data_IF_766903144322
#
_entry.id   IF_766903144322
#
_cell.length_a   1.000
_cell.length_b   1.000
_cell.length_c   1.000
_cell.angle_alpha   90.00
_cell.angle_beta   90.00
_cell.angle_gamma   90.00
#
_symmetry.space_group_name_H-M   'P 1'
#
loop_
_entity.id
_entity.type
_entity.pdbx_description
1 polymer ?
#
# COMPACT_ATOMS: atom_id res chain seq x y z
N UNK A 1 -13.97 25.29 12.75
CA UNK A 1 -14.50 25.34 13.95
C UNK A 1 -14.87 24.57 14.82
N UNK A 2 -14.45 23.27 14.88
CA UNK A 2 -14.78 21.87 15.90
C UNK A 2 -14.30 22.27 17.03
N UNK A 3 -15.52 21.68 18.15
CA UNK A 3 -14.81 21.90 19.44
C UNK A 3 -14.77 20.61 19.91
N UNK A 4 -13.20 20.26 19.86
CA UNK A 4 -12.96 18.67 20.40
C UNK A 4 -12.49 18.59 21.46
N UNK A 5 -13.06 19.05 22.30
CA UNK A 5 -12.49 19.03 24.05
C UNK A 5 -13.52 19.22 24.88
N UNK A 6 -14.80 18.79 25.22
CA UNK A 6 -15.60 19.36 26.43
C UNK A 6 -16.37 17.62 26.03
N UNK A 7 -15.87 16.38 26.43
CA UNK A 7 -16.39 15.33 27.10
C UNK A 7 -17.84 15.49 27.71
N UNK A 8 -19.15 15.02 27.48
CA UNK A 8 -19.98 14.29 28.09
C UNK A 8 -20.82 15.46 29.20
N UNK A 9 -20.29 16.61 28.90
CA UNK A 9 -20.98 17.78 29.86
C UNK A 9 -22.40 18.61 29.50
N UNK A 10 -22.36 18.49 27.86
CA UNK A 10 -23.85 19.05 27.63
C UNK A 10 -24.64 17.32 27.25
N UNK A 11 -25.22 16.87 28.79
CA UNK A 11 -26.29 15.95 28.41
C UNK A 11 -27.16 16.30 28.88
N UNK A 12 -27.63 17.51 27.73
CA UNK A 12 -29.26 18.24 28.01
C UNK A 12 -29.29 18.81 26.88
N UNK A 13 -30.33 19.80 26.37
CA UNK A 13 -30.59 20.34 25.30
C UNK A 13 -29.78 21.34 25.22
N UNK A 14 -29.43 22.27 23.74
CA UNK A 14 -29.30 21.40 22.80
C UNK A 14 -28.10 20.44 22.59
N UNK A 15 -28.11 18.75 22.29
CA UNK A 15 -27.79 17.86 22.40
C UNK A 15 -26.61 17.89 21.23
N UNK A 16 -25.76 17.62 21.21
CA UNK A 16 -24.29 17.48 20.15
C UNK A 16 -25.00 16.50 18.95
N UNK A 17 -24.57 16.52 17.86
CA UNK A 17 -24.64 16.12 16.83
C UNK A 17 -23.93 14.03 17.03
N UNK A 18 -22.88 14.64 17.54
CA UNK A 18 -21.87 13.68 17.66
C UNK A 18 -22.38 12.51 18.64
N UNK A 19 -23.03 13.08 19.95
CA UNK A 19 -23.83 12.21 20.91
C UNK A 19 -24.94 11.54 20.54
N UNK A 20 -26.13 12.30 19.85
CA UNK A 20 -26.69 11.35 18.77
C UNK A 20 -26.27 10.35 17.97
N UNK A 21 -25.43 11.02 17.28
CA UNK A 21 -24.52 9.38 16.09
C UNK A 21 -24.19 8.23 17.44
N UNK A 22 -23.41 8.82 18.29
CA UNK A 22 -22.79 7.07 18.97
C UNK A 22 -23.83 6.85 19.49
N UNK A 23 -25.37 7.56 20.32
CA UNK A 23 -26.32 6.71 20.77
C UNK A 23 -27.33 6.13 19.81
N UNK A 24 -27.43 6.34 18.52
CA UNK A 24 -27.92 5.72 17.40
C UNK A 24 -27.29 4.60 17.00
N UNK A 25 -25.88 4.88 17.15
CA UNK A 25 -24.66 3.92 16.53
C UNK A 25 -24.47 2.45 17.47
N UNK A 26 -25.21 2.75 18.79
CA UNK A 26 -25.07 2.11 19.91
C UNK A 26 -23.37 1.87 20.18
N UNK A 27 -23.12 3.03 20.13
CA UNK A 27 -21.20 3.23 20.54
C UNK A 27 -21.11 3.57 21.80
N UNK A 28 -22.06 4.17 22.86
CA UNK A 28 -22.82 4.17 23.95
C UNK A 28 -22.70 2.85 25.03
N UNK A 29 -22.11 3.10 26.71
CA UNK A 29 -22.52 1.99 27.44
C UNK A 29 -23.91 1.80 27.46
N UNK A 30 -24.56 0.82 27.76
CA UNK A 30 -25.96 -0.16 27.79
C UNK A 30 -26.84 1.15 29.02
N UNK A 31 -25.46 0.90 30.07
CA UNK A 31 -27.01 2.28 30.72
C UNK A 31 -26.61 3.51 30.89
N UNK A 32 -25.80 4.04 29.95
CA UNK A 32 -25.73 5.44 29.80
C UNK A 32 -26.82 5.86 28.46
N UNK A 33 -27.34 4.78 27.48
CA UNK A 33 -27.99 4.53 26.55
C UNK A 33 -29.78 4.43 27.02
N UNK A 34 -29.43 3.34 27.98
CA UNK A 34 -30.67 3.76 28.85
C UNK A 34 -31.15 4.53 29.27
N UNK A 35 -30.88 5.70 29.96
CA UNK A 35 -30.85 6.93 30.28
C UNK A 35 -31.29 8.20 29.63
N UNK A 36 -30.18 7.88 28.06
CA UNK A 36 -30.27 9.09 27.66
C UNK A 36 -31.46 9.00 26.48
N UNK A 37 -32.03 7.67 25.84
CA UNK A 37 -32.84 7.46 25.12
C UNK A 37 -34.64 8.62 25.62
N UNK A 38 -34.74 7.70 26.42
CA UNK A 38 -35.98 8.75 27.25
C UNK A 38 -36.10 10.17 26.95
N UNK A 39 -35.18 10.93 27.76
CA UNK A 39 -34.83 12.14 26.99
C UNK A 39 -34.97 12.92 25.69
N UNK A 40 -33.97 12.10 24.81
CA UNK A 40 -34.26 11.97 23.34
C UNK A 40 -35.21 12.03 22.85
N UNK A 41 -35.59 10.78 23.02
CA UNK A 41 -37.68 10.79 22.76
C UNK A 41 -38.58 12.05 23.00
N UNK A 42 -38.14 12.04 24.47
CA UNK A 42 -39.11 13.43 24.77
C UNK A 42 -38.85 14.66 23.24
N UNK A 43 -37.81 14.95 23.19
CA UNK A 43 -37.13 16.11 22.53
C UNK A 43 -37.17 15.96 20.81
N UNK A 44 -38.21 16.76 20.40
CA UNK A 44 -38.92 16.83 18.98
C UNK A 44 -37.68 17.10 18.06
N UNK A 45 -36.86 17.78 18.45
CA UNK A 45 -35.64 18.21 17.63
C UNK A 45 -34.25 17.35 17.39
N UNK A 46 -34.04 16.70 18.39
CA UNK A 46 -33.73 15.68 18.40
C UNK A 46 -33.80 13.89 17.80
N UNK A 47 -35.29 13.70 18.33
CA UNK A 47 -35.78 13.16 16.72
C UNK A 47 -35.88 13.00 15.55
N UNK A 48 -35.78 14.45 15.12
CA UNK A 48 -35.67 14.53 13.97
C UNK A 48 -34.04 14.13 13.31
N UNK A 49 -33.32 14.74 14.19
CA UNK A 49 -32.06 14.41 13.84
C UNK A 49 -31.60 12.64 13.68
N UNK A 50 -32.33 11.65 14.96
CA UNK A 50 -32.17 10.52 14.44
C UNK A 50 -32.70 10.13 13.67
N UNK A 51 -33.69 10.54 13.09
CA UNK A 51 -34.97 10.12 11.80
C UNK A 51 -33.54 10.08 11.01
N UNK A 52 -33.45 11.68 10.62
CA UNK A 52 -32.13 11.64 9.54
C UNK A 52 -31.04 10.80 9.19
N UNK A 53 -30.46 10.51 10.28
CA UNK A 53 -29.30 9.35 10.44
C UNK A 53 -29.71 8.10 10.16
N UNK A 54 -31.25 7.52 10.83
CA UNK A 54 -31.32 6.57 10.54
C UNK A 54 -32.08 6.28 8.50
N UNK A 55 -32.56 7.33 7.75
CA UNK A 55 -33.05 7.68 6.74
C UNK A 55 -31.10 7.48 5.65
N UNK A 56 -30.46 7.93 6.52
CA UNK A 56 -28.85 7.84 5.53
C UNK A 56 -28.32 6.59 5.76
N UNK A 57 -28.37 6.18 7.14
CA UNK A 57 -28.17 4.61 6.88
C UNK A 57 -29.00 3.50 6.20
N UNK A 58 -30.10 3.40 6.07
CA UNK A 58 -30.92 3.07 5.02
C UNK A 58 -30.99 3.47 4.00
N UNK A 59 -30.14 4.61 2.90
CA UNK A 59 -29.86 5.09 1.72
C UNK A 59 -28.51 4.55 1.35
N UNK A 60 -27.59 4.14 2.33
CA UNK A 60 -26.18 3.38 1.95
C UNK A 60 -26.61 1.85 2.49
N UNK A 61 -27.37 1.37 2.97
CA UNK A 61 -27.98 -0.40 3.12
C UNK A 61 -28.29 -0.32 2.01
N UNK A 62 -29.22 0.40 1.02
CA UNK A 62 -29.53 0.30 -0.62
C UNK A 62 -28.50 0.30 -1.28
N UNK A 63 -27.52 0.79 -1.26
CA UNK A 63 -26.50 1.07 -2.32
C UNK A 63 -25.55 -0.65 -1.81
N UNK A 64 -25.50 -1.16 -0.81
CA UNK A 64 -24.86 -2.08 -0.62
C UNK A 64 -25.65 -3.20 -0.90
N UNK A 65 -26.72 -3.15 -1.36
CA UNK A 65 -27.61 -4.29 -2.50
C UNK A 65 -27.88 -3.62 -3.42
N UNK A 66 -27.38 -2.55 -3.93
CA UNK A 66 -27.40 -2.34 -5.69
C UNK A 66 -26.26 -2.70 -6.56
N UNK A 67 -26.88 -2.87 -7.87
CA UNK A 67 -26.20 -3.97 -8.66
C UNK A 67 -24.56 -3.23 -8.87
N UNK A 68 -23.78 -3.85 -8.68
CA UNK A 68 -22.26 -2.78 -8.81
C UNK A 68 -21.99 -2.51 -10.16
N UNK A 69 -21.55 -1.09 -10.82
CA UNK A 69 -20.91 -1.46 -12.09
C UNK A 69 -20.18 -2.18 -12.11
N UNK A 70 -19.57 -2.24 -13.66
CA UNK A 70 -18.66 -3.58 -14.26
C UNK A 70 -17.80 -3.02 -14.28
N UNK A 71 -16.14 -3.77 -13.34
CA UNK A 71 -14.78 -3.30 -13.57
C UNK A 71 -14.46 -2.76 -14.23
N UNK A 72 -13.66 -1.84 -14.27
CA UNK A 72 -13.09 -0.75 -15.05
C UNK A 72 -11.55 -2.32 -15.68
N UNK A 73 -11.80 -2.21 -17.44
CA UNK A 73 -10.61 -3.26 -17.71
C UNK A 73 -9.00 -2.76 -16.95
N UNK A 74 -9.36 -1.93 -17.41
CA UNK A 74 -7.58 -1.62 -16.78
C UNK A 74 -7.26 -1.69 -15.43
N UNK A 75 -8.41 -1.58 -14.11
CA UNK A 75 -8.02 -1.92 -13.36
C UNK A 75 -8.26 -3.58 -12.87
N UNK A 76 -8.97 -4.35 -13.38
CA UNK A 76 -8.97 -5.46 -13.52
C UNK A 76 -7.99 -5.99 -13.97
N UNK A 77 -6.97 -6.20 -14.38
CA UNK A 77 -5.77 -5.99 -15.30
C UNK A 77 -4.97 -5.51 -14.32
N UNK A 78 -4.56 -4.79 -13.82
CA UNK A 78 -3.50 -4.13 -12.67
C UNK A 78 -3.69 -5.21 -11.36
N UNK A 79 -5.21 -5.82 -11.20
CA UNK A 79 -4.96 -6.49 -10.29
C UNK A 79 -4.52 -7.50 -10.32
N UNK A 80 -4.78 -8.33 -11.67
CA UNK A 80 -4.48 -9.79 -12.05
C UNK A 80 -2.85 -9.50 -11.88
N UNK A 81 -1.87 -8.52 -12.40
CA UNK A 81 -0.61 -8.56 -12.71
C UNK A 81 -0.30 -8.68 -11.00
N UNK A 82 -0.92 -7.58 -10.25
CA UNK A 82 -0.07 -7.71 -8.85
C UNK A 82 -0.23 -8.76 -8.48
N UNK A 83 -1.50 -10.01 -8.38
CA UNK A 83 -1.52 -11.18 -7.29
C UNK A 83 -0.53 -12.07 -8.37
N UNK A 84 -0.37 -11.92 -9.80
CA UNK A 84 0.79 -12.73 -10.86
C UNK A 84 2.14 -12.47 -9.81
N UNK A 85 2.45 -11.51 -9.42
CA UNK A 85 3.51 -11.30 -8.88
C UNK A 85 3.97 -11.81 -7.95
N UNK A 86 3.07 -11.69 -6.63
CA UNK A 86 2.98 -12.05 -5.49
C UNK A 86 2.75 -13.67 -5.90
N UNK A 87 2.07 -13.88 -6.46
CA UNK A 87 1.84 -15.74 -6.88
C UNK A 87 3.55 -16.37 -7.21
N UNK A 88 4.47 -15.49 -8.29
CA UNK A 88 5.99 -15.66 -8.16
C UNK A 88 7.20 -15.73 -7.09
N UNK A 89 6.77 -15.01 -5.77
CA UNK A 89 7.05 -15.34 -5.17
C UNK A 89 6.86 -16.17 -3.90
N UNK A 90 5.69 -16.91 -3.78
CA UNK A 90 5.78 -18.24 -3.30
C UNK A 90 5.66 -19.68 -4.25
N UNK A 91 6.37 -20.64 -3.28
CA UNK A 91 6.54 -21.39 -4.17
C UNK A 91 5.41 -22.00 -4.97
N UNK A 92 5.51 -22.76 -6.29
CA UNK A 92 4.42 -23.50 -7.33
C UNK A 92 3.68 -24.31 -6.27
N UNK A 93 2.60 -23.92 -5.98
CA UNK A 93 1.37 -24.44 -5.73
C UNK A 93 1.14 -26.35 -6.27
N UNK A 94 2.01 -26.99 -5.63
CA UNK A 94 1.90 -28.43 -6.41
C UNK A 94 0.90 -29.16 -6.33
N UNK A 95 0.22 -29.67 -7.16
CA UNK A 95 -0.92 -30.05 -7.06
C UNK A 95 -0.66 -31.89 -6.73
N UNK A 96 -0.88 -31.79 -4.96
CA UNK A 96 -0.60 -33.20 -4.39
C UNK A 96 -1.42 -34.11 -5.27
N UNK A 97 -2.15 -34.21 -5.76
CA UNK A 97 -3.52 -35.53 -6.10
C UNK A 97 -2.48 -35.60 -7.71
N UNK A 98 -1.89 -34.53 -8.78
CA UNK A 98 -0.82 -34.92 -9.79
C UNK A 98 0.27 -35.97 -9.04
N UNK A 99 1.05 -35.55 -7.88
CA UNK A 99 2.30 -36.30 -7.21
C UNK A 99 1.81 -37.56 -7.08
N UNK A 100 0.88 -37.75 -6.18
CA UNK A 100 0.38 -38.81 -5.98
C UNK A 100 -0.06 -40.02 -7.14
N UNK A 101 -0.57 -39.35 -7.87
CA UNK A 101 -0.76 -40.37 -9.27
C UNK A 101 0.33 -40.85 -9.83
N UNK A 102 1.01 -39.85 -9.94
CA UNK A 102 3.07 -40.23 -10.47
C UNK A 102 3.54 -41.16 -9.98
N UNK A 103 3.54 -40.87 -8.32
CA UNK A 103 4.06 -41.75 -7.20
C UNK A 103 3.48 -42.94 -7.40
N UNK A 104 2.63 -43.12 -7.03
CA UNK A 104 1.40 -44.72 -7.45
C UNK A 104 2.16 -45.44 -8.28
N UNK A 105 1.67 -44.64 -9.67
CA UNK A 105 1.91 -45.52 -10.79
C UNK A 105 4.01 -45.83 -10.82
N UNK A 106 4.65 -44.96 -9.94
CA UNK A 106 6.25 -45.32 -9.78
C UNK A 106 7.03 -46.84 -9.40
N UNK A 107 5.57 -46.58 -8.14
CA UNK A 107 5.68 -47.93 -7.04
C UNK A 107 5.06 -49.55 -7.61
N UNK A 108 4.46 -49.80 -8.91
CA UNK A 108 3.62 -50.47 -9.70
C UNK A 108 4.76 -51.16 -10.53
N UNK A 109 6.03 -50.63 -10.51
CA UNK A 109 7.55 -51.29 -11.80
C UNK A 109 8.35 -51.64 -10.81
N UNK A 110 8.17 -52.09 -9.52
CA UNK A 110 9.17 -52.91 -8.65
C UNK A 110 8.64 -54.46 -8.91
N UNK A 111 8.49 -54.88 -9.72
CA UNK A 111 8.22 -56.14 -10.44
C UNK A 111 9.24 -56.74 -11.63
N UNK A 112 10.66 -57.38 -10.86
CA UNK A 112 11.30 -58.06 -12.09
C UNK A 112 11.80 -57.32 -12.99
N UNK A 113 12.74 -56.86 -13.00
CA UNK A 113 13.56 -57.92 -14.39
C UNK A 113 15.52 -57.24 -14.07
N UNK A 114 16.16 -57.84 -13.82
CA UNK A 114 17.88 -57.67 -14.70
C UNK A 114 18.37 -57.43 -15.56
N UNK A 115 18.33 -56.23 -16.03
CA UNK A 115 18.83 -56.47 -17.48
C UNK A 115 19.55 -54.96 -18.21
N UNK A 116 20.68 -56.02 -18.06
CA UNK A 116 22.06 -55.15 -18.60
C UNK A 116 21.79 -53.79 -19.21
N UNK A 117 23.22 -53.02 -19.71
CA UNK A 117 23.67 -51.92 -20.53
C UNK A 117 23.03 -51.98 -21.99
N UNK A 118 22.78 -50.58 -21.72
CA UNK A 118 23.42 -49.66 -23.09
C UNK A 118 23.39 -48.80 -23.19
N UNK A 119 24.16 -47.50 -23.63
CA UNK A 119 24.19 -46.19 -23.24
C UNK A 119 23.75 -45.31 -24.07
N UNK A 120 23.31 -44.10 -23.98
CA UNK A 120 22.49 -42.98 -24.48
C UNK A 120 22.67 -41.98 -23.61
N UNK A 121 23.52 -41.29 -23.77
CA UNK A 121 24.13 -39.82 -23.22
C UNK A 121 23.34 -39.28 -24.33
N UNK A 122 22.29 -38.86 -23.77
CA UNK A 122 21.40 -37.51 -24.39
C UNK A 122 22.19 -35.95 -24.56
N UNK A 123 22.30 -35.46 -25.70
CA UNK A 123 23.33 -34.26 -25.58
C UNK A 123 22.12 -33.27 -25.81
N UNK A 124 22.52 -32.33 -24.47
CA UNK A 124 21.34 -31.13 -24.47
C UNK A 124 22.01 -30.15 -25.28
N UNK A 125 21.59 -29.73 -26.27
CA UNK A 125 21.84 -28.72 -27.29
C UNK A 125 21.12 -27.10 -26.52
N UNK A 126 21.91 -26.90 -26.33
CA UNK A 126 22.15 -24.89 -25.68
C UNK A 126 21.98 -24.68 -27.30
N UNK A 127 20.83 -23.82 -27.34
CA UNK A 127 20.39 -23.04 -28.49
C UNK A 127 21.03 -21.48 -27.90
N UNK A 128 22.42 -20.62 -28.68
CA UNK A 128 21.90 -19.40 -28.01
C UNK A 128 21.82 -18.98 -29.51
N UNK A 129 20.94 -18.01 -29.62
CA UNK A 129 20.99 -17.27 -30.93
C UNK A 129 22.35 -16.28 -30.20
N UNK A 130 23.53 -15.93 -31.13
CA UNK A 130 24.35 -15.22 -30.73
C UNK A 130 23.96 -13.99 -31.77
N UNK A 131 24.30 -12.40 -31.94
CA UNK A 131 24.63 -11.51 -31.84
C UNK A 131 24.49 -11.03 -33.63
N UNK A 132 24.06 -9.73 -33.47
CA UNK A 132 24.59 -8.42 -34.53
C UNK A 132 24.53 -7.29 -33.80
N UNK A 133 25.67 -6.72 -33.72
CA UNK A 133 26.08 -5.13 -33.96
C UNK A 133 25.64 -4.23 -35.09
N UNK A 134 24.80 -3.85 -34.88
CA UNK A 134 24.49 -2.66 -35.81
C UNK A 134 24.83 -1.17 -35.52
N UNK A 135 25.85 -0.65 -35.76
CA UNK A 135 25.97 0.88 -35.73
C UNK A 135 24.90 1.60 -36.88
N UNK A 136 24.28 2.46 -35.86
CA UNK A 136 23.10 3.47 -36.47
C UNK A 136 23.55 4.57 -35.72
N UNK A 137 24.05 6.02 -36.38
CA UNK A 137 23.67 6.91 -35.83
C UNK A 137 22.38 7.83 -36.06
N UNK A 138 21.11 8.03 -35.46
CA UNK A 138 20.26 9.09 -35.65
C UNK A 138 21.03 9.99 -34.91
N UNK A 139 21.05 11.09 -35.38
CA UNK A 139 21.31 12.43 -34.89
C UNK A 139 19.68 12.92 -34.67
N UNK A 140 19.32 13.33 -33.73
CA UNK A 140 18.46 13.58 -32.77
C UNK A 140 17.96 14.11 -31.74
N UNK A 141 18.06 15.47 -31.23
CA UNK A 141 18.49 16.04 -29.83
C UNK A 141 17.19 15.63 -29.54
N UNK A 142 17.43 15.35 -28.06
CA UNK A 142 16.08 14.94 -27.30
C UNK A 142 15.15 16.59 -26.82
N UNK A 143 14.13 15.81 -27.35
CA UNK A 143 13.14 18.14 -26.82
C UNK A 143 13.43 17.43 -25.37
N UNK A 144 12.72 18.12 -24.46
CA UNK A 144 12.20 18.06 -23.26
C UNK A 144 11.36 17.34 -22.97
N UNK A 145 11.17 16.41 -22.90
CA UNK A 145 10.08 15.34 -22.44
C UNK A 145 9.54 15.32 -21.41
N UNK A 146 8.94 16.27 -20.79
CA UNK A 146 7.90 15.97 -19.63
C UNK A 146 6.67 14.93 -20.15
N UNK A 147 7.61 13.87 -19.67
CA UNK A 147 6.64 12.66 -19.92
C UNK A 147 6.09 12.32 -18.27
N UNK A 148 4.86 12.71 -18.10
CA UNK A 148 4.05 12.63 -17.64
C UNK A 148 3.29 11.06 -17.13
N UNK A 149 3.90 10.02 -16.77
CA UNK A 149 3.58 8.67 -16.46
C UNK A 149 4.22 8.28 -14.92
N UNK A 150 4.05 8.52 -14.53
CA UNK A 150 4.01 8.00 -12.84
C UNK A 150 4.00 8.83 -11.78
N UNK A 151 3.05 9.08 -11.37
CA UNK A 151 2.65 9.90 -9.86
C UNK A 151 3.78 10.20 -9.12
N UNK A 152 4.87 11.38 -9.25
CA UNK A 152 5.46 12.39 -9.07
C UNK A 152 5.28 12.94 -8.18
N UNK A 153 6.31 12.83 -6.64
CA UNK A 153 5.61 13.57 -5.64
C UNK A 153 6.05 15.02 -5.19
N UNK A 154 5.72 15.51 -5.33
CA UNK A 154 6.29 17.00 -5.62
C UNK A 154 6.08 17.46 -4.29
N UNK A 155 6.95 17.90 -3.23
CA UNK A 155 7.24 18.22 -2.09
C UNK A 155 7.78 19.73 -2.31
N UNK A 156 7.38 20.58 -1.13
CA UNK A 156 8.27 21.47 -0.81
C UNK A 156 8.40 21.64 0.61
N UNK A 157 9.90 22.46 0.78
CA UNK A 157 10.55 22.03 2.03
C UNK A 157 9.96 22.76 3.00
N UNK A 158 8.86 23.54 3.15
CA UNK A 158 7.94 24.37 3.78
C UNK A 158 6.62 23.68 4.31
N UNK A 159 6.51 22.41 3.40
CA UNK A 159 5.00 21.99 3.36
C UNK A 159 5.34 20.65 3.18
N UNK A 160 6.39 19.74 4.09
CA UNK A 160 6.50 18.32 3.85
C UNK A 160 5.31 17.28 4.39
N UNK A 161 3.98 17.54 4.62
CA UNK A 161 3.23 16.76 5.30
C UNK A 161 2.40 16.26 4.00
N UNK A 162 2.27 16.69 3.06
CA UNK A 162 2.01 16.88 1.62
C UNK A 162 2.58 15.29 1.17
N UNK A 163 3.71 14.61 1.88
CA UNK A 163 4.51 13.58 1.41
C UNK A 163 4.06 12.44 2.38
N UNK A 164 3.70 12.66 3.54
CA UNK A 164 3.72 11.66 4.43
C UNK A 164 2.30 10.87 4.28
N UNK A 165 1.08 11.55 3.61
CA UNK A 165 -0.07 10.75 3.15
C UNK A 165 0.32 9.61 2.37
N UNK A 166 0.86 9.84 1.81
CA UNK A 166 1.24 9.22 0.20
C UNK A 166 2.11 7.98 0.42
N UNK A 167 3.21 8.21 1.29
CA UNK A 167 4.33 7.35 1.95
C UNK A 167 3.20 6.48 2.78
N UNK A 168 2.87 6.59 3.77
CA UNK A 168 1.75 5.80 4.82
C UNK A 168 1.04 5.25 3.68
N UNK A 169 1.00 5.02 2.60
CA UNK A 169 0.34 3.97 1.75
C UNK A 169 0.94 2.50 2.25
N UNK A 170 2.52 2.84 2.26
CA UNK A 170 3.21 1.45 2.42
C UNK A 170 3.76 0.81 0.64
N UNK A 171 3.81 2.25 -0.32
CA UNK A 171 4.28 1.82 -1.54
C UNK A 171 6.19 2.04 -1.51
N UNK A 172 6.87 0.93 -1.93
CA UNK A 172 7.62 0.90 -2.27
C UNK A 172 8.37 1.73 -3.77
N UNK A 173 8.70 2.69 -3.98
CA UNK A 173 8.98 3.06 -5.38
C UNK A 173 10.29 3.88 -4.71
N UNK A 174 11.50 3.13 -5.50
CA UNK A 174 12.59 3.80 -5.02
C UNK A 174 13.14 4.76 -5.94
N UNK A 175 12.46 4.80 -7.27
CA UNK A 175 12.60 5.37 -8.36
C UNK A 175 14.48 5.62 -9.11
N UNK A 176 15.15 6.41 -8.53
CA UNK A 176 16.62 6.09 -9.30
C UNK A 176 17.61 5.71 -8.64
N UNK A 177 17.05 5.23 -7.34
CA UNK A 177 18.14 4.39 -6.77
C UNK A 177 17.42 3.11 -6.88
N UNK A 178 16.65 2.36 -7.67
CA UNK A 178 16.31 1.18 -8.32
C UNK A 178 16.27 0.25 -7.14
N UNK A 179 16.64 0.12 -6.56
CA UNK A 179 16.53 -1.10 -4.75
C UNK A 179 16.43 -0.62 -3.41
N UNK A 180 16.15 -1.52 -2.78
CA UNK A 180 16.10 -1.51 -1.23
C UNK A 180 17.53 -1.29 -0.69
N UNK A 181 18.54 -2.13 -1.15
CA UNK A 181 19.99 -2.29 -0.69
C UNK A 181 20.45 -0.93 -0.85
N UNK A 182 20.18 -0.55 -2.34
CA UNK A 182 21.08 0.87 -2.32
C UNK A 182 20.37 1.96 -1.26
N UNK A 183 18.88 2.18 -1.29
CA UNK A 183 18.40 2.84 -0.51
C UNK A 183 18.85 2.88 0.59
N UNK A 184 19.43 1.49 1.71
CA UNK A 184 19.81 1.11 3.14
C UNK A 184 21.19 2.02 3.20
N UNK A 185 22.38 1.83 1.83
CA UNK A 185 23.49 2.13 1.64
C UNK A 185 23.60 3.77 1.99
N UNK A 186 22.40 4.69 1.28
CA UNK A 186 22.33 5.49 1.10
C UNK A 186 21.53 6.13 2.68
N UNK A 187 21.00 5.63 3.12
CA UNK A 187 20.48 5.93 4.67
C UNK A 187 21.58 5.96 5.57
N UNK A 188 22.64 4.42 5.44
CA UNK A 188 23.68 4.63 6.08
C UNK A 188 24.86 5.83 6.30
N UNK A 189 25.05 5.88 4.60
CA UNK A 189 25.49 6.99 4.62
C UNK A 189 25.29 8.88 4.82
N UNK A 190 23.81 8.80 5.05
CA UNK A 190 23.50 10.00 5.80
C UNK A 190 23.29 10.25 7.13
N UNK A 191 23.55 9.00 7.68
CA UNK A 191 23.61 8.57 9.20
C UNK A 191 22.50 8.07 9.62
N UNK A 192 21.79 7.43 8.78
CA UNK A 192 20.84 6.94 9.49
C UNK A 192 20.79 5.34 10.29
N UNK A 193 20.72 4.52 10.90
CA UNK A 193 20.95 3.63 11.85
C UNK A 193 20.38 2.28 10.96
N UNK A 194 20.66 1.09 10.82
CA UNK A 194 19.92 0.04 10.09
C UNK A 194 18.84 -0.65 10.79
N UNK A 195 18.36 -0.04 11.89
CA UNK A 195 16.92 -0.54 12.57
C UNK A 195 15.61 0.64 11.70
N UNK A 196 16.00 1.73 10.94
CA UNK A 196 15.10 2.96 10.57
C UNK A 196 14.81 2.08 9.72
N UNK A 197 13.53 1.09 10.07
CA UNK A 197 12.90 0.51 8.77
C UNK A 197 11.61 1.32 7.92
N UNK A 198 11.85 1.39 6.47
CA UNK A 198 11.10 2.62 5.85
C UNK A 198 9.79 2.04 5.66
N UNK A 199 8.62 2.85 6.21
CA UNK A 199 7.29 2.68 6.05
C UNK A 199 6.75 2.77 4.50
N UNK A 200 7.28 3.79 3.90
CA UNK A 200 7.02 3.76 2.40
C UNK A 200 8.43 4.68 2.08
N UNK A 201 8.39 4.58 0.53
CA UNK A 201 9.58 5.22 -0.32
C UNK A 201 8.93 5.50 -1.69
N UNK A 202 9.17 6.96 -1.70
CA UNK A 202 8.41 7.54 -3.28
C UNK A 202 9.58 8.12 -3.98
N UNK A 203 9.69 8.30 -5.31
CA UNK A 203 10.61 9.16 -5.92
C UNK A 203 9.76 10.45 -6.29
N UNK A 204 10.15 11.98 -6.15
CA UNK A 204 9.43 13.00 -6.10
C UNK A 204 10.68 13.88 -6.74
N UNK A 205 10.05 15.14 -6.58
CA UNK A 205 11.24 16.32 -6.18
C UNK A 205 10.94 17.45 -4.88
N UNK A 206 12.00 17.51 -4.27
CA UNK A 206 11.85 18.74 -3.25
C UNK A 206 12.29 19.79 -3.81
N UNK A 207 11.56 20.99 -4.05
CA UNK A 207 11.54 22.49 -4.29
C UNK A 207 12.05 22.13 -5.76
N UNK A 208 11.57 21.84 -6.63
CA UNK A 208 11.73 21.21 -7.81
C UNK A 208 13.08 20.44 -8.54
N UNK A 209 14.08 19.94 -7.55
CA UNK A 209 15.22 19.10 -7.17
C UNK A 209 14.55 17.51 -6.87
N UNK A 210 15.36 16.81 -8.28
CA UNK A 210 14.76 15.04 -8.26
C UNK A 210 15.21 15.05 -6.64
N UNK A 211 14.57 14.08 -5.63
CA UNK A 211 14.31 13.66 -4.18
C UNK A 211 13.39 12.25 -4.67
N UNK A 212 14.38 11.17 -3.44
CA UNK A 212 13.58 10.03 -3.22
C UNK A 212 13.41 10.48 -1.93
N UNK A 213 11.91 10.24 -1.17
CA UNK A 213 11.61 10.24 -0.40
C UNK A 213 11.12 9.14 0.36
N UNK A 214 11.54 8.82 1.75
CA UNK A 214 11.49 7.99 2.45
C UNK A 214 10.84 8.06 4.12
N UNK A 215 9.92 7.23 4.57
CA UNK A 215 9.13 7.51 5.91
C UNK A 215 9.33 6.50 6.68
N UNK A 216 10.09 6.82 8.20
CA UNK A 216 10.27 6.20 8.98
C UNK A 216 9.62 6.11 9.93
N UNK A 217 9.98 5.04 10.84
CA UNK A 217 9.48 5.07 12.24
C UNK A 217 10.14 5.62 12.93
N UNK A 218 9.67 6.55 13.83
CA UNK A 218 10.67 6.91 15.28
C UNK A 218 10.27 6.45 16.31
N UNK A 219 9.38 4.98 16.75
CA UNK A 219 9.43 4.55 18.27
C UNK A 219 8.60 4.94 18.57
N UNK A 220 8.07 6.59 18.60
CA UNK A 220 6.68 7.28 19.51
C UNK A 220 5.55 7.18 18.26
N UNK A 221 4.49 7.11 19.47
CA UNK A 221 3.21 6.62 18.64
C UNK A 221 3.00 8.09 18.14
N UNK A 222 2.25 7.80 16.73
CA UNK A 222 1.81 9.32 15.57
C UNK A 222 2.86 10.22 15.38
N UNK A 223 4.17 10.00 15.60
CA UNK A 223 5.64 10.41 15.45
C UNK A 223 6.41 9.72 14.03
N UNK A 224 5.92 10.60 13.44
CA UNK A 224 7.14 9.97 11.68
C UNK A 224 8.36 10.89 11.22
N UNK A 225 9.54 10.33 11.12
CA UNK A 225 10.73 11.19 10.37
C UNK A 225 10.74 11.28 8.74
N UNK A 226 10.04 12.03 7.95
CA UNK A 226 10.41 12.30 6.59
C UNK A 226 12.04 12.66 6.22
N UNK A 227 12.46 11.34 5.74
CA UNK A 227 13.81 12.18 5.01
C UNK A 227 13.72 12.22 3.27
N UNK A 228 14.48 13.16 2.91
CA UNK A 228 14.25 13.23 1.38
C UNK A 228 15.96 12.96 1.43
N UNK A 229 16.25 12.22 0.27
CA UNK A 229 17.69 11.82 -0.22
C UNK A 229 17.60 12.25 -2.07
N UNK A 230 19.01 12.60 -1.89
CA UNK A 230 19.33 12.23 -3.64
C UNK A 230 19.47 11.64 -4.23
N UNK A 231 19.01 11.29 -5.18
CA UNK A 231 19.41 10.39 -6.34
C UNK A 231 20.36 9.78 -6.24
N UNK A 232 21.74 10.46 -5.95
CA UNK A 232 23.19 10.01 -6.20
C UNK A 232 23.63 9.92 -4.88
N UNK A 233 23.09 10.15 -3.76
CA UNK A 233 23.62 9.23 -2.02
C UNK A 233 24.97 10.68 -1.98
N UNK A 234 24.22 10.43 -0.99
CA UNK A 234 25.21 11.50 -0.16
C UNK A 234 25.53 11.41 1.24
N UNK A 235 26.55 12.20 2.31
CA UNK A 235 26.55 12.44 3.37
C UNK A 235 25.20 13.11 4.57
N UNK A 236 24.63 13.95 4.01
CA UNK A 236 24.05 14.75 3.64
C UNK A 236 22.45 14.45 3.09
N UNK A 237 21.27 14.40 3.99
CA UNK A 237 19.94 13.88 3.36
C UNK A 237 19.75 15.60 3.01
N UNK A 238 18.97 15.87 1.44
CA UNK A 238 18.19 16.81 1.39
C UNK A 238 17.60 17.58 2.08
N UNK A 239 16.41 16.90 2.98
CA UNK A 239 15.61 16.95 3.82
C UNK A 239 15.73 16.18 4.73
N UNK A 240 15.38 16.68 6.53
CA UNK A 240 15.14 15.48 7.69
C UNK A 240 14.29 16.04 8.50
N UNK A 241 12.81 15.63 8.35
CA UNK A 241 12.14 16.11 9.30
C UNK A 241 10.78 15.31 10.44
N UNK A 242 11.05 15.92 11.15
CA UNK A 242 9.82 14.89 12.13
C UNK A 242 8.60 15.52 11.93
N UNK A 243 7.66 14.70 12.07
CA UNK A 243 5.92 15.45 11.56
C UNK A 243 4.97 14.14 12.51
N UNK A 244 4.10 15.07 12.79
CA UNK A 244 3.23 14.73 13.79
C UNK A 244 3.87 14.79 15.18
N UNK A 245 3.12 15.39 16.32
CA UNK A 245 3.28 15.54 17.70
C UNK A 245 1.95 16.13 18.44
#
# INVERSE_FOLDING_TARGET
>A
MTDEGRGIEAAGPPWSVDLLADLQAGVLDEREAARLWPRVQADPEARAIIQALEATTADLASLATAPAPPMPPAVAARIDTAIAAEARGLAPVVDLAAVRRKRNQRIGWISGVVAVAAAAVAAIAIAVPGSTQTTGKPVAAPPVNSAAGGSSLAVRSDQPQAAVGRLSTGTKDYGPLGDAQRLNACLQAAGFADTASPIGVSSGTLDGQPAVFVLLTTGKLAEFRLVALSPVCGPKPLLDRVVGK
#
